data_IF_636188686130
#
_entry.id   IF_636188686130
#
_cell.length_a   1.000
_cell.length_b   1.000
_cell.length_c   1.000
_cell.angle_alpha   90.00
_cell.angle_beta   90.00
_cell.angle_gamma   90.00
#
_symmetry.space_group_name_H-M   'P 1'
#
loop_
_entity.id
_entity.type
_entity.pdbx_description
1 polymer ?
#
# COMPACT_ATOMS: atom_id res chain seq x y z
N UNK A 1 -4.14 -2.76 29.88
CA UNK A 1 -3.90 -3.05 28.34
C UNK A 1 -4.59 -4.32 28.01
N UNK A 2 -5.26 -5.07 27.16
CA UNK A 2 -5.41 -6.08 26.48
C UNK A 2 -5.15 -6.81 26.88
N UNK A 3 -5.26 -7.99 27.02
CA UNK A 3 -4.33 -8.75 26.50
C UNK A 3 -4.44 -10.13 25.73
N UNK A 4 -2.86 -10.30 25.10
CA UNK A 4 -3.04 -10.89 23.87
C UNK A 4 -4.28 -11.95 23.39
N UNK A 5 -4.69 -12.51 24.96
CA UNK A 5 -5.66 -13.88 24.39
C UNK A 5 -6.97 -13.03 24.25
N UNK A 6 -7.26 -12.02 24.73
CA UNK A 6 -8.40 -11.33 24.65
C UNK A 6 -8.94 -10.38 23.07
N UNK A 7 -7.40 -10.03 22.29
CA UNK A 7 -7.31 -9.32 21.43
C UNK A 7 -7.63 -10.66 20.09
N UNK A 8 -7.03 -12.03 20.97
CA UNK A 8 -7.79 -13.02 19.37
C UNK A 8 -8.29 -13.40 20.12
N UNK A 9 -9.28 -13.76 21.26
CA UNK A 9 -10.74 -13.94 21.41
C UNK A 9 -11.73 -12.71 20.95
N UNK A 10 -11.42 -11.22 21.17
CA UNK A 10 -12.22 -10.49 20.29
C UNK A 10 -12.24 -10.81 18.79
N UNK A 11 -10.75 -11.29 17.99
CA UNK A 11 -11.12 -10.91 16.70
C UNK A 11 -10.65 -12.87 15.55
N UNK A 12 -11.44 -13.74 16.71
CA UNK A 12 -11.58 -14.85 16.28
C UNK A 12 -12.11 -15.31 15.06
N UNK A 13 -13.15 -14.34 14.63
CA UNK A 13 -13.30 -14.59 12.70
C UNK A 13 -12.28 -14.40 11.81
N UNK A 14 -11.03 -13.52 12.09
CA UNK A 14 -10.29 -13.00 11.43
C UNK A 14 -8.95 -14.51 11.30
N UNK A 15 -8.76 -14.40 10.16
CA UNK A 15 -7.91 -15.92 9.87
C UNK A 15 -6.27 -15.36 10.47
N UNK A 16 -5.80 -14.29 10.16
CA UNK A 16 -4.44 -14.03 11.20
C UNK A 16 -4.13 -14.27 12.92
N UNK A 17 -5.68 -14.56 13.11
CA UNK A 17 -5.28 -15.11 14.66
C UNK A 17 -4.82 -16.46 14.51
N UNK A 18 -4.98 -17.25 13.73
CA UNK A 18 -4.02 -18.99 13.23
C UNK A 18 -2.82 -18.48 13.48
N UNK A 19 -2.11 -17.64 13.04
CA UNK A 19 -0.58 -17.63 12.69
C UNK A 19 0.15 -16.42 13.80
N UNK A 20 -0.90 -15.99 14.86
CA UNK A 20 -0.10 -14.58 15.27
C UNK A 20 1.11 -15.02 16.52
N UNK A 21 0.72 -16.28 16.55
CA UNK A 21 1.70 -16.68 17.70
C UNK A 21 2.94 -17.28 17.22
N UNK A 22 2.82 -18.05 16.12
CA UNK A 22 3.41 -18.10 15.03
C UNK A 22 4.69 -16.91 14.59
N UNK A 23 4.46 -15.87 14.40
CA UNK A 23 4.57 -14.31 14.27
C UNK A 23 5.52 -13.70 15.24
N UNK A 24 5.04 -14.03 16.23
CA UNK A 24 5.47 -13.44 17.64
C UNK A 24 6.95 -14.56 17.92
N UNK A 25 6.67 -15.69 17.84
CA UNK A 25 7.89 -16.77 17.64
C UNK A 25 8.93 -16.05 16.73
N UNK A 26 8.20 -16.43 15.66
CA UNK A 26 9.47 -16.05 14.81
C UNK A 26 10.14 -14.51 14.81
N UNK A 27 9.44 -13.94 15.58
CA UNK A 27 10.32 -12.13 15.53
C UNK A 27 11.36 -12.57 16.77
N UNK A 28 10.94 -13.53 17.84
CA UNK A 28 11.60 -13.75 18.81
C UNK A 28 12.95 -14.21 18.20
N UNK A 29 12.83 -15.37 17.42
CA UNK A 29 14.41 -16.29 16.90
C UNK A 29 15.21 -15.27 16.05
N UNK A 30 14.05 -14.97 15.26
CA UNK A 30 14.90 -14.82 13.52
C UNK A 30 15.24 -12.93 14.03
N UNK A 31 14.42 -11.81 14.11
CA UNK A 31 14.24 -10.69 14.62
C UNK A 31 13.90 -10.33 13.10
N UNK A 32 13.68 -10.68 12.24
CA UNK A 32 12.63 -10.68 11.01
C UNK A 32 11.60 -11.58 10.55
N UNK A 33 10.49 -11.44 10.06
CA UNK A 33 9.39 -12.31 9.39
C UNK A 33 9.12 -11.38 8.43
N UNK A 34 8.90 -12.03 7.40
CA UNK A 34 7.62 -12.09 5.65
C UNK A 34 6.01 -12.80 6.24
N UNK A 35 5.56 -12.16 6.14
CA UNK A 35 4.15 -12.46 6.14
C UNK A 35 3.20 -12.73 4.53
N UNK A 36 2.48 -13.67 4.27
CA UNK A 36 1.95 -13.13 3.21
C UNK A 36 0.38 -13.36 4.08
N UNK A 37 -0.55 -12.70 3.37
CA UNK A 37 -1.79 -13.25 4.08
C UNK A 37 -3.07 -12.59 2.83
N UNK A 38 -4.36 -13.21 2.61
CA UNK A 38 -4.90 -12.31 1.44
C UNK A 38 -5.85 -11.32 1.61
N UNK A 39 -6.29 -10.33 1.25
CA UNK A 39 -7.44 -8.98 1.93
C UNK A 39 -8.48 -9.33 2.66
N UNK A 40 -8.37 -8.58 3.83
CA UNK A 40 -9.22 -8.91 4.28
C UNK A 40 -9.28 -9.93 5.98
N UNK A 41 -7.95 -10.44 5.64
CA UNK A 41 -7.61 -11.65 6.49
C UNK A 41 -7.37 -10.74 8.32
N UNK A 42 -7.27 -9.99 8.06
CA UNK A 42 -6.49 -8.47 9.28
C UNK A 42 -5.57 -8.51 9.80
N UNK A 43 -4.46 -8.88 8.46
CA UNK A 43 -3.06 -8.65 8.27
C UNK A 43 -2.49 -7.15 8.65
N UNK A 44 -3.17 -5.99 8.54
CA UNK A 44 -3.21 -4.51 8.66
C UNK A 44 -3.65 -4.39 9.94
N UNK A 45 -4.68 -4.98 10.93
CA UNK A 45 -5.36 -4.30 11.70
C UNK A 45 -5.25 -5.34 13.15
N UNK A 46 -5.44 -6.71 13.16
CA UNK A 46 -5.31 -7.70 14.10
C UNK A 46 -3.83 -7.82 14.14
N UNK A 47 -2.71 -8.19 13.27
CA UNK A 47 -1.50 -8.96 13.36
C UNK A 47 -0.84 -7.49 14.51
N UNK A 48 -0.57 -6.10 14.00
CA UNK A 48 0.28 -5.12 14.75
C UNK A 48 -0.49 -5.16 16.21
N UNK A 49 -1.30 -5.21 16.20
CA UNK A 49 -2.25 -5.27 17.93
C UNK A 49 -1.58 -7.01 18.40
N UNK A 50 -1.40 -7.84 18.01
CA UNK A 50 -1.32 -8.87 18.50
C UNK A 50 0.57 -9.23 18.96
N UNK A 51 1.24 -8.59 18.04
CA UNK A 51 2.75 -8.09 18.29
C UNK A 51 2.48 -7.22 19.39
N UNK A 52 1.75 -5.98 19.34
CA UNK A 52 1.95 -5.13 20.33
C UNK A 52 1.95 -6.03 21.71
N UNK A 53 0.65 -6.84 21.70
CA UNK A 53 0.73 -7.79 23.32
C UNK A 53 1.55 -8.83 23.67
N UNK A 54 2.14 -9.42 22.45
CA UNK A 54 2.29 -10.49 22.72
C UNK A 54 4.27 -10.27 22.41
N UNK A 55 4.77 -9.42 22.12
CA UNK A 55 6.43 -9.59 22.27
C UNK A 55 6.66 -7.88 22.18
N UNK A 56 5.52 -6.98 22.06
CA UNK A 56 6.71 -5.63 22.68
C UNK A 56 6.67 -5.13 23.97
N UNK A 57 7.91 -4.83 24.56
CA UNK A 57 8.35 -4.59 25.62
C UNK A 57 7.44 -3.76 26.02
N UNK A 58 7.41 -3.32 27.65
CA UNK A 58 6.48 -2.33 27.88
C UNK A 58 6.46 -0.87 27.94
N UNK A 59 8.28 -0.66 27.24
CA UNK A 59 8.46 0.78 26.82
C UNK A 59 8.43 0.98 25.66
N UNK A 60 8.42 0.07 24.51
CA UNK A 60 8.62 -0.24 23.49
C UNK A 60 8.00 0.51 22.70
N UNK A 61 7.98 0.78 21.28
CA UNK A 61 6.73 1.21 19.98
C UNK A 61 6.46 0.39 19.02
N UNK A 62 5.36 -0.11 18.05
CA UNK A 62 5.32 -0.59 16.77
C UNK A 62 5.59 1.00 15.61
N UNK A 63 6.09 1.19 14.61
CA UNK A 63 5.78 2.01 13.44
C UNK A 63 5.35 0.92 12.60
N UNK A 64 4.40 1.17 11.73
CA UNK A 64 3.61 0.48 10.70
C UNK A 64 3.49 1.56 9.43
N UNK A 65 4.33 1.37 8.46
CA UNK A 65 4.33 1.71 7.31
C UNK A 65 2.82 1.55 6.55
N UNK A 66 2.27 2.18 6.00
CA UNK A 66 1.25 2.58 5.32
C UNK A 66 1.28 3.11 3.88
N UNK A 67 1.55 2.79 2.76
CA UNK A 67 1.59 3.62 1.90
C UNK A 67 0.83 4.62 1.39
N UNK A 68 -0.38 4.69 1.81
CA UNK A 68 -1.30 6.07 1.60
C UNK A 68 -1.95 6.59 3.02
N UNK A 69 -2.36 7.49 3.08
CA UNK A 69 -3.03 8.58 4.23
C UNK A 69 -3.94 8.02 4.64
N UNK A 70 -5.16 7.66 3.54
CA UNK A 70 -6.34 6.94 4.07
C UNK A 70 -6.58 5.91 4.44
N UNK A 71 -5.51 5.08 3.93
CA UNK A 71 -5.40 3.54 4.48
C UNK A 71 -4.82 3.84 5.94
N UNK A 72 -3.61 4.35 6.32
CA UNK A 72 -3.23 4.86 7.31
C UNK A 72 -3.95 5.26 8.83
N UNK A 73 -5.10 6.38 8.36
CA UNK A 73 -6.03 6.69 9.21
C UNK A 73 -6.90 5.24 9.53
N UNK A 74 -7.91 4.96 8.53
CA UNK A 74 -8.50 3.63 8.54
C UNK A 74 -8.12 2.36 9.38
N UNK A 75 -7.11 1.98 8.76
CA UNK A 75 -5.98 1.44 10.39
C UNK A 75 -5.84 1.63 11.16
N UNK A 76 -5.73 2.44 11.70
CA UNK A 76 -5.15 3.28 13.26
C UNK A 76 -6.27 3.49 13.68
N UNK A 77 -7.57 3.84 13.40
CA UNK A 77 -9.35 3.94 13.68
C UNK A 77 -9.22 2.87 13.85
N UNK A 78 -9.52 1.61 13.25
CA UNK A 78 -9.79 0.48 13.18
C UNK A 78 -9.24 -0.39 14.30
N UNK A 79 -8.05 -0.01 14.42
CA UNK A 79 -7.25 -0.99 15.86
C UNK A 79 -7.49 -0.27 16.49
N UNK A 80 -7.94 0.99 16.81
CA UNK A 80 -8.88 1.68 18.27
C UNK A 80 -9.55 1.45 18.56
N UNK A 81 -10.90 1.02 18.02
CA UNK A 81 -11.90 0.35 17.59
C UNK A 81 -11.99 -1.02 18.42
N UNK A 82 -11.03 -1.78 18.00
CA UNK A 82 -10.93 -3.16 18.35
C UNK A 82 -10.43 -3.34 19.91
N UNK A 83 -9.41 -1.90 20.02
CA UNK A 83 -9.33 -2.14 21.81
C UNK A 83 -10.12 -0.86 22.27
N UNK A 84 -11.41 -0.97 21.41
CA UNK A 84 -12.60 -0.02 22.66
C UNK A 84 -11.85 1.35 23.03
N UNK A 85 -10.67 1.88 22.48
CA UNK A 85 -10.52 3.13 22.76
C UNK A 85 -10.33 3.99 21.31
N UNK A 86 -10.35 5.55 21.72
CA UNK A 86 -9.89 6.51 20.70
C UNK A 86 -8.58 6.18 19.87
N UNK A 87 -8.78 6.84 18.47
CA UNK A 87 -7.37 7.23 18.15
C UNK A 87 -6.42 8.18 19.06
N UNK A 88 -5.49 7.93 18.63
CA UNK A 88 -4.24 8.20 19.65
C UNK A 88 -4.19 8.24 21.30
N UNK A 89 -5.03 7.09 21.53
CA UNK A 89 -4.48 6.25 22.84
C UNK A 89 -3.16 5.35 22.23
N UNK A 90 -3.59 4.07 22.70
CA UNK A 90 -2.58 2.77 22.51
C UNK A 90 -2.07 2.95 20.84
N UNK A 91 -3.10 3.41 20.05
CA UNK A 91 -3.05 3.42 18.44
C UNK A 91 -3.16 5.00 17.87
N UNK A 92 -2.41 5.04 17.34
CA UNK A 92 -2.28 6.61 17.02
C UNK A 92 -1.78 6.68 14.98
N UNK A 93 -1.70 7.51 14.40
CA UNK A 93 -1.48 7.64 13.14
C UNK A 93 -0.68 9.16 13.01
N UNK A 94 0.24 9.27 11.96
CA UNK A 94 1.23 10.35 11.30
C UNK A 94 0.97 10.11 10.36
N UNK A 95 0.38 11.26 9.29
CA UNK A 95 0.35 11.72 8.21
C UNK A 95 0.91 12.75 7.81
N UNK A 96 0.91 13.17 6.61
CA UNK A 96 1.22 14.75 5.99
C UNK A 96 0.62 15.43 6.80
N UNK A 97 0.74 16.66 7.28
CA UNK A 97 -0.07 17.95 7.86
C UNK A 97 -1.06 17.20 8.95
N UNK A 98 -1.19 15.67 9.39
CA UNK A 98 -1.52 15.30 10.36
C UNK A 98 -1.24 14.35 11.26
N UNK A 99 -1.32 14.28 12.71
CA UNK A 99 -0.56 14.23 13.34
C UNK A 99 -1.82 13.17 14.81
N UNK A 100 -2.46 12.56 14.84
CA UNK A 100 -2.72 11.79 16.18
C UNK A 100 -2.60 10.72 16.86
N UNK A 101 -1.43 11.24 17.36
CA UNK A 101 -0.24 10.16 18.31
C UNK A 101 -0.35 10.90 20.04
N UNK A 102 -0.34 10.49 21.05
CA UNK A 102 0.26 10.69 22.75
C UNK A 102 1.25 9.69 22.97
N UNK A 103 1.93 10.38 24.22
CA UNK A 103 3.31 9.24 24.71
C UNK A 103 2.58 7.71 24.99
N UNK A 104 1.15 8.24 25.34
CA UNK A 104 0.86 6.33 25.08
C UNK A 104 0.42 5.40 23.88
N UNK A 105 1.09 6.03 22.58
CA UNK A 105 0.82 5.21 21.90
C UNK A 105 1.62 4.58 21.87
N UNK A 106 1.41 2.85 21.48
CA UNK A 106 1.92 2.17 21.39
C UNK A 106 2.29 1.35 19.70
N UNK A 107 1.34 1.72 19.05
CA UNK A 107 1.77 1.93 17.82
C UNK A 107 1.28 2.64 16.87
N UNK A 108 2.17 3.17 16.29
CA UNK A 108 2.10 4.45 15.31
C UNK A 108 1.80 4.10 13.69
N UNK A 109 0.51 4.61 13.17
CA UNK A 109 0.47 3.75 11.68
C UNK A 109 1.00 5.25 10.86
N UNK A 110 1.76 5.12 10.26
CA UNK A 110 3.37 6.18 9.58
C UNK A 110 2.90 6.05 7.66
N UNK A 111 2.91 7.33 7.04
CA UNK A 111 3.13 6.75 6.05
C UNK A 111 5.29 6.82 5.61
N UNK A 112 5.01 6.12 4.57
CA UNK A 112 6.63 5.94 4.11
C UNK A 112 8.10 7.37 4.28
N UNK A 113 7.48 8.42 3.92
CA UNK A 113 7.81 9.45 3.79
C UNK A 113 8.42 9.88 5.10
N UNK A 114 7.56 9.51 6.26
CA UNK A 114 7.50 9.94 7.86
C UNK A 114 9.12 9.04 8.47
N UNK A 115 8.91 7.91 7.95
CA UNK A 115 10.05 6.92 8.35
C UNK A 115 11.27 7.49 7.76
N UNK A 116 11.18 7.78 6.88
CA UNK A 116 13.14 8.20 6.04
C UNK A 116 13.35 9.49 6.87
N UNK A 117 12.13 10.37 7.15
CA UNK A 117 12.47 11.66 8.15
C UNK A 117 12.59 11.28 9.41
N UNK A 118 12.29 10.05 9.99
CA UNK A 118 12.39 9.73 11.24
C UNK A 118 13.78 8.95 11.67
N UNK A 119 14.23 8.59 10.35
CA UNK A 119 15.86 8.09 10.51
C UNK A 119 16.41 8.40 9.95
N UNK A 120 16.37 9.83 9.46
CA UNK A 120 17.08 11.11 9.04
C UNK A 120 17.33 11.88 10.34
N UNK A 121 16.49 12.03 11.15
CA UNK A 121 16.90 12.69 12.50
C UNK A 121 17.18 11.79 13.94
N UNK A 122 16.66 10.89 13.65
CA UNK A 122 17.23 9.66 14.79
C UNK A 122 17.50 8.49 13.58
N UNK A 123 18.74 7.66 13.81
CA UNK A 123 19.02 6.64 13.07
C UNK A 123 19.39 5.19 13.95
N UNK A 124 19.05 5.90 15.10
CA UNK A 124 18.90 5.20 16.53
C UNK A 124 17.19 4.07 16.76
N UNK A 125 15.86 5.47 15.88
CA UNK A 125 14.55 5.21 16.44
C UNK A 125 14.93 4.63 18.03
N UNK A 126 14.94 5.19 18.91
CA UNK A 126 15.11 5.67 19.80
C UNK A 126 13.61 5.14 20.92
N UNK A 127 13.13 4.09 21.24
CA UNK A 127 12.19 3.72 21.99
C UNK A 127 11.19 2.64 20.84
N UNK A 128 11.75 2.62 19.43
CA UNK A 128 10.89 1.65 18.37
C UNK A 128 11.53 0.69 19.00
N UNK A 129 10.93 -0.60 18.83
CA UNK A 129 11.14 -2.25 18.92
C UNK A 129 10.79 -2.53 17.81
N UNK A 130 9.84 -2.47 17.13
CA UNK A 130 9.43 -3.17 16.03
C UNK A 130 8.85 -2.01 14.32
N UNK A 131 9.21 -2.32 13.17
CA UNK A 131 9.42 -1.56 12.00
C UNK A 131 8.14 -2.64 11.15
N UNK A 132 6.78 -2.31 11.28
CA UNK A 132 6.48 -3.03 10.66
C UNK A 132 5.48 -2.54 8.68
N UNK A 133 6.69 -3.41 7.86
CA UNK A 133 6.08 -2.60 6.36
C UNK A 133 4.73 -3.17 5.67
N UNK A 134 3.69 -2.20 5.73
CA UNK A 134 2.55 -3.37 5.35
C UNK A 134 2.46 -2.92 3.85
N UNK A 135 1.72 -3.63 2.94
CA UNK A 135 1.59 -3.59 1.13
C UNK A 135 3.28 -3.59 0.74
N UNK A 136 4.19 -4.06 0.92
CA UNK A 136 5.53 -3.86 0.44
C UNK A 136 5.68 -4.42 -0.47
N UNK A 137 4.70 -5.16 -1.45
CA UNK A 137 3.99 -5.59 -3.01
C UNK A 137 3.70 -4.38 -3.83
N UNK A 138 3.37 -3.36 -3.12
CA UNK A 138 3.55 -1.90 -3.77
C UNK A 138 4.76 -1.65 -4.52
N UNK A 139 6.08 -1.65 -4.03
CA UNK A 139 7.75 -0.96 -4.10
C UNK A 139 8.18 0.03 -4.46
N UNK A 140 6.99 1.25 -3.82
CA UNK A 140 7.11 2.28 -3.86
C UNK A 140 8.60 2.51 -3.60
N UNK A 141 9.07 3.43 -4.46
CA UNK A 141 10.53 4.47 -4.28
C UNK A 141 10.64 4.51 -2.25
N UNK A 142 9.97 5.40 -1.86
CA UNK A 142 10.04 5.30 -0.84
C UNK A 142 9.93 4.14 0.65
N UNK A 143 9.42 3.14 0.02
CA UNK A 143 8.92 2.01 0.58
C UNK A 143 10.44 1.50 0.40
N UNK A 144 11.11 1.87 -0.38
CA UNK A 144 12.63 0.48 -1.20
C UNK A 144 12.85 1.32 0.21
N UNK A 145 13.47 2.90 0.22
CA UNK A 145 14.33 3.33 0.49
C UNK A 145 14.02 3.24 2.04
N UNK A 146 13.45 3.60 2.77
CA UNK A 146 12.59 3.10 3.80
C UNK A 146 13.44 2.04 4.80
N UNK A 147 12.76 0.81 4.19
CA UNK A 147 13.29 -0.28 4.13
C UNK A 147 14.60 -0.86 4.29
N UNK A 148 15.49 -0.15 3.07
CA UNK A 148 16.98 -0.14 2.85
C UNK A 148 17.95 0.46 4.24
N UNK A 149 17.23 2.17 4.45
CA UNK A 149 17.25 2.89 5.62
C UNK A 149 17.33 1.66 7.00
N UNK A 150 15.95 1.15 7.10
CA UNK A 150 15.80 0.96 8.86
C UNK A 150 16.51 -0.33 8.62
N UNK A 151 16.86 -1.28 7.30
CA UNK A 151 17.91 -2.38 7.28
C UNK A 151 19.07 -2.03 7.78
N UNK A 152 19.77 -1.34 7.23
CA UNK A 152 21.21 -0.53 7.75
C UNK A 152 21.34 -0.59 9.19
N UNK A 153 20.14 0.37 9.80
CA UNK A 153 20.19 0.31 11.09
C UNK A 153 20.13 -0.47 11.56
N UNK A 154 19.34 -1.24 11.83
CA UNK A 154 19.13 -2.72 12.59
C UNK A 154 20.84 -3.29 12.13
N UNK A 155 21.73 -3.65 11.27
CA UNK A 155 22.55 -4.49 11.10
C UNK A 155 24.10 -3.73 11.64
N UNK A 156 23.98 -2.69 11.66
CA UNK A 156 25.22 -1.81 12.32
C UNK A 156 24.89 -0.95 13.75
N UNK A 157 23.17 -0.49 14.00
CA UNK A 157 22.97 0.07 15.43
C UNK A 157 22.58 -0.62 15.75
N UNK A 158 21.28 -1.72 15.43
CA UNK A 158 20.21 -1.62 16.30
C UNK A 158 19.57 -3.19 15.68
N UNK A 159 20.58 -4.07 16.12
CA UNK A 159 20.59 -5.88 15.87
C UNK A 159 19.29 -5.87 16.47
N UNK A 160 18.77 -5.41 18.00
CA UNK A 160 17.21 -5.49 18.59
C UNK A 160 16.34 -5.17 17.78
N UNK A 161 16.35 -4.58 16.66
CA UNK A 161 15.20 -3.83 16.13
C UNK A 161 14.17 -5.19 15.25
N UNK A 162 13.35 -4.93 15.21
CA UNK A 162 12.87 -5.97 14.48
C UNK A 162 11.80 -5.24 13.40
N UNK A 163 11.97 -6.37 11.89
CA UNK A 163 10.98 -6.27 11.21
C UNK A 163 10.39 -7.19 10.63
N UNK A 164 9.12 -6.78 10.23
CA UNK A 164 7.87 -7.42 9.43
C UNK A 164 7.67 -6.64 8.40
N UNK A 165 7.45 -7.98 7.55
CA UNK A 165 7.26 -7.23 5.99
C UNK A 165 5.79 -8.10 5.86
N UNK A 166 5.14 -7.33 5.38
CA UNK A 166 3.51 -8.07 4.89
C UNK A 166 3.18 -7.74 3.81
N UNK A 167 2.71 -8.43 3.10
CA UNK A 167 2.70 -8.39 1.30
C UNK A 167 1.12 -9.41 1.08
N UNK A 168 0.60 -9.16 -0.04
CA UNK A 168 -0.75 -9.70 -0.68
C UNK A 168 -0.26 -10.63 -1.44
N UNK A 169 1.07 -10.73 -2.22
CA UNK A 169 1.62 -11.51 -2.99
C UNK A 169 2.48 -12.75 -2.56
N UNK A 170 2.39 -13.77 -3.36
CA UNK A 170 3.00 -14.97 -2.67
C UNK A 170 4.62 -15.17 -2.83
N UNK A 171 4.99 -13.90 -3.91
CA UNK A 171 6.20 -13.82 -4.22
C UNK A 171 7.11 -12.92 -3.51
N UNK A 172 7.54 -13.71 -1.93
CA UNK A 172 8.10 -13.29 -1.09
C UNK A 172 9.86 -13.61 -1.09
N UNK A 173 10.30 -14.82 -2.05
CA UNK A 173 11.52 -15.59 -1.84
C UNK A 173 12.62 -14.52 -2.13
N UNK A 174 12.66 -13.58 -2.62
CA UNK A 174 13.86 -12.34 -3.01
C UNK A 174 13.42 -11.70 -1.48
N UNK A 175 12.58 -11.43 -0.88
CA UNK A 175 12.53 -10.82 0.46
C UNK A 175 13.30 -11.75 1.71
N UNK A 176 12.66 -12.60 1.55
CA UNK A 176 12.80 -13.60 2.98
C UNK A 176 14.43 -14.29 2.62
N UNK A 177 15.11 -14.40 1.40
CA UNK A 177 16.70 -14.22 1.36
C UNK A 177 17.36 -13.04 1.64
N UNK A 178 17.00 -12.56 1.54
CA UNK A 178 17.44 -10.73 1.56
C UNK A 178 17.49 -10.33 3.08
N UNK A 179 16.32 -10.44 4.12
CA UNK A 179 16.17 -10.59 5.06
C UNK A 179 16.96 -12.09 6.04
N UNK A 180 17.02 -13.20 5.39
CA UNK A 180 17.04 -14.36 5.72
C UNK A 180 15.99 -14.63 6.89
N UNK A 181 14.59 -14.48 6.66
CA UNK A 181 13.50 -14.64 7.40
C UNK A 181 12.70 -15.64 7.19
N UNK A 182 11.75 -16.24 7.72
CA UNK A 182 10.85 -16.81 7.89
C UNK A 182 9.72 -16.80 7.11
N UNK A 183 9.22 -17.11 6.07
CA UNK A 183 7.81 -16.66 5.13
C UNK A 183 6.68 -17.51 6.10
N UNK A 184 5.58 -16.76 6.51
CA UNK A 184 4.72 -17.16 7.56
C UNK A 184 3.42 -16.62 6.46
N UNK A 185 2.43 -18.04 5.85
CA UNK A 185 1.61 -17.65 5.18
C UNK A 185 0.14 -17.82 5.91
N UNK A 186 -0.77 -16.98 5.42
CA UNK A 186 -2.06 -16.96 6.71
C UNK A 186 -2.82 -17.63 5.18
N UNK A 187 -3.80 -18.52 5.30
CA UNK A 187 -4.22 -19.17 4.62
C UNK A 187 -5.93 -18.31 4.92
N UNK A 188 -6.24 -17.20 4.42
CA UNK A 188 -8.05 -16.68 4.65
C UNK A 188 -8.48 -17.57 3.17
N UNK A 189 -9.95 -17.27 3.60
CA UNK A 189 -11.07 -17.71 2.97
C UNK A 189 -11.28 -16.54 2.02
N UNK A 190 -11.43 -16.59 0.82
CA UNK A 190 -11.58 -15.74 -0.56
C UNK A 190 -12.73 -16.49 -1.25
N UNK A 191 -14.02 -15.94 -1.35
CA UNK A 191 -14.84 -16.48 -2.45
C UNK A 191 -14.78 -16.47 -3.67
N UNK A 192 -15.08 -17.13 -4.76
CA UNK A 192 -14.57 -17.58 -5.75
C UNK A 192 -15.05 -15.75 -6.69
N UNK A 193 -14.66 -15.74 -7.81
CA UNK A 193 -14.87 -14.77 -8.50
C UNK A 193 -14.61 -15.06 -10.01
N UNK A 194 -16.00 -14.94 -10.68
CA UNK A 194 -16.19 -14.99 -12.52
C UNK A 194 -15.47 -13.95 -12.84
N UNK A 195 -14.18 -14.13 -13.87
CA UNK A 195 -13.50 -13.41 -14.42
C UNK A 195 -14.31 -13.88 -15.95
N UNK A 196 -14.70 -12.39 -16.63
CA UNK A 196 -15.54 -11.87 -17.97
C UNK A 196 -14.50 -11.31 -18.55
N UNK A 197 -13.91 -11.48 -20.16
CA UNK A 197 -13.06 -10.84 -20.64
C UNK A 197 -13.94 -9.91 -21.29
N UNK A 198 -13.60 -8.90 -22.10
CA UNK A 198 -13.68 -8.56 -23.50
C UNK A 198 -13.30 -8.66 -24.51
N UNK A 199 -14.16 -8.85 -26.14
CA UNK A 199 -14.12 -9.13 -26.94
C UNK A 199 -12.48 -8.60 -27.60
N UNK A 200 -12.39 -7.25 -27.58
CA UNK A 200 -11.29 -6.52 -27.98
C UNK A 200 -10.92 -5.51 -26.48
N UNK A 201 -9.73 -5.40 -27.14
CA UNK A 201 -8.79 -4.37 -25.91
C UNK A 201 -9.49 -2.63 -25.97
N UNK A 202 -9.65 -2.37 -24.97
CA UNK A 202 -9.73 -1.24 -25.15
C UNK A 202 -8.65 0.44 -25.25
N UNK A 203 -8.90 1.45 -25.84
CA UNK A 203 -8.28 2.31 -26.07
C UNK A 203 -7.95 2.96 -24.44
N UNK A 204 -6.92 4.29 -24.57
CA UNK A 204 -6.90 4.86 -23.39
C UNK A 204 -7.89 5.74 -23.80
N UNK A 205 -8.23 6.47 -25.17
CA UNK A 205 -9.35 7.54 -25.09
C UNK A 205 -10.41 7.12 -25.04
N UNK A 206 -11.15 5.29 -25.02
CA UNK A 206 -12.23 5.28 -25.14
C UNK A 206 -12.59 4.78 -23.47
N UNK A 207 -11.49 4.74 -22.39
CA UNK A 207 -11.57 3.83 -21.40
C UNK A 207 -13.04 4.40 -20.65
N UNK A 208 -13.07 5.77 -20.45
CA UNK A 208 -14.47 6.71 -19.40
C UNK A 208 -16.07 5.93 -20.25
N UNK A 209 -16.22 5.99 -21.80
CA UNK A 209 -17.36 5.18 -22.01
C UNK A 209 -17.61 3.93 -21.92
N UNK A 210 -16.03 2.97 -22.12
CA UNK A 210 -16.30 1.64 -22.27
C UNK A 210 -16.55 1.07 -20.83
N UNK A 211 -16.00 1.72 -19.70
CA UNK A 211 -16.45 1.50 -18.30
C UNK A 211 -16.99 1.65 -18.07
N UNK A 212 -18.10 3.00 -18.32
CA UNK A 212 -19.76 3.38 -17.64
C UNK A 212 -20.37 2.15 -18.75
N UNK A 213 -20.26 1.86 -19.91
CA UNK A 213 -21.44 0.72 -20.23
C UNK A 213 -20.97 -0.48 -19.77
N UNK A 214 -19.92 -0.89 -19.64
CA UNK A 214 -19.21 -1.96 -18.61
C UNK A 214 -20.30 -2.08 -17.51
N UNK A 215 -20.56 -0.83 -16.47
CA UNK A 215 -20.87 -0.49 -15.79
C UNK A 215 -22.28 -0.81 -15.67
N UNK A 216 -22.80 -0.12 -16.72
CA UNK A 216 -24.41 -0.40 -16.18
C UNK A 216 -25.32 -1.65 -17.27
N UNK A 217 -24.33 -2.47 -18.01
CA UNK A 217 -24.39 -3.94 -18.55
C UNK A 217 -24.40 -4.59 -16.89
N UNK A 218 -23.33 -4.61 -16.22
CA UNK A 218 -23.21 -5.37 -14.85
C UNK A 218 -24.19 -4.87 -13.65
N UNK A 219 -24.23 -3.82 -13.49
CA UNK A 219 -25.70 -3.31 -13.04
C UNK A 219 -26.87 -3.74 -13.07
N UNK A 220 -27.16 -4.29 -13.93
CA UNK A 220 -28.74 -4.88 -15.32
C UNK A 220 -28.13 -6.20 -14.60
N UNK A 221 -27.28 -6.91 -14.91
CA UNK A 221 -27.02 -8.42 -14.75
C UNK A 221 -26.70 -9.09 -13.12
N UNK A 222 -25.91 -7.99 -12.25
CA UNK A 222 -25.97 -8.44 -11.15
C UNK A 222 -26.41 -8.16 -10.10
N UNK A 223 -26.62 -8.00 -8.70
CA UNK A 223 -26.77 -7.54 -7.26
C UNK A 223 -25.45 -7.53 -6.81
N UNK A 224 -25.34 -6.23 -5.90
CA UNK A 224 -24.35 -5.99 -4.67
C UNK A 224 -23.51 -4.55 -5.80
N UNK A 225 -22.86 -4.11 -4.26
CA UNK A 225 -21.97 -3.14 -5.25
C UNK A 225 -21.09 -3.22 -6.23
N UNK A 226 -20.88 -1.89 -7.42
CA UNK A 226 -19.63 -2.18 -8.06
C UNK A 226 -18.71 -1.30 -7.59
N UNK A 227 -17.46 -1.50 -8.22
CA UNK A 227 -16.59 -0.56 -8.08
C UNK A 227 -15.80 -1.00 -9.32
N UNK A 228 -15.63 0.39 -9.60
CA UNK A 228 -14.69 0.15 -11.23
C UNK A 228 -13.23 0.99 -11.14
N UNK A 229 -12.50 0.53 -11.66
CA UNK A 229 -11.02 0.98 -11.51
C UNK A 229 -10.67 2.11 -12.67
N UNK A 230 -10.12 2.96 -12.91
CA UNK A 230 -9.85 3.96 -13.59
C UNK A 230 -8.93 4.58 -13.50
N UNK A 231 -8.01 5.07 -14.50
CA UNK A 231 -6.31 5.55 -14.30
C UNK A 231 -6.68 7.10 -13.42
N UNK A 232 -7.56 7.85 -13.74
CA UNK A 232 -7.15 8.99 -13.22
C UNK A 232 -8.64 9.43 -12.83
N UNK A 233 -8.38 11.15 -12.49
CA UNK A 233 -9.51 11.83 -11.65
C UNK A 233 -10.02 12.34 -13.04
N UNK A 234 -9.85 12.92 -14.54
CA UNK A 234 -10.36 13.05 -15.46
C UNK A 234 -11.27 12.18 -16.19
N UNK A 235 -10.74 10.54 -16.18
CA UNK A 235 -11.26 10.14 -16.48
C UNK A 235 -12.56 9.82 -15.15
N UNK A 236 -12.60 9.49 -13.95
CA UNK A 236 -13.56 8.99 -13.38
C UNK A 236 -14.41 10.51 -13.91
N UNK A 237 -14.21 11.14 -13.69
CA UNK A 237 -15.43 12.63 -13.88
C UNK A 237 -16.02 12.63 -15.08
N UNK A 238 -15.66 12.04 -16.07
CA UNK A 238 -16.41 11.72 -17.31
C UNK A 238 -17.02 10.62 -17.17
N UNK A 239 -16.58 9.37 -16.78
CA UNK A 239 -17.28 8.28 -16.27
C UNK A 239 -18.46 8.47 -15.78
N UNK A 240 -18.78 9.44 -14.72
CA UNK A 240 -19.63 10.10 -13.62
C UNK A 240 -20.60 10.73 -14.61
N UNK A 241 -20.44 11.66 -15.41
CA UNK A 241 -21.48 12.32 -16.48
C UNK A 241 -22.04 11.28 -17.04
N UNK A 242 -21.26 10.54 -17.87
CA UNK A 242 -21.79 9.22 -18.29
C UNK A 242 -23.35 7.96 -17.78
N UNK A 243 -22.38 8.15 -16.73
CA UNK A 243 -23.88 7.33 -15.54
C UNK A 243 -24.92 8.33 -14.77
N UNK A 244 -24.59 9.32 -14.65
CA UNK A 244 -25.68 10.20 -14.05
C UNK A 244 -27.05 10.27 -14.35
N UNK A 245 -27.52 10.13 -15.90
CA UNK A 245 -28.79 10.04 -15.99
C UNK A 245 -29.31 8.70 -16.51
N UNK A 246 -28.41 7.44 -16.36
CA UNK A 246 -28.28 6.05 -16.68
C UNK A 246 -29.25 5.14 -15.51
N UNK A 247 -28.16 5.52 -14.39
CA UNK A 247 -28.54 4.43 -13.20
C UNK A 247 -28.94 4.63 -11.70
N UNK A 248 -29.61 6.22 -12.32
CA UNK A 248 -30.77 7.05 -11.21
C UNK A 248 -31.54 6.00 -10.42
N UNK A 249 -32.37 5.57 -9.06
CA UNK A 249 -31.53 6.54 -8.04
C UNK A 249 -30.30 5.80 -7.61
N UNK A 250 -29.18 4.72 -8.29
CA UNK A 250 -28.09 4.22 -8.05
C UNK A 250 -27.11 5.40 -7.42
N UNK A 251 -26.22 5.80 -6.47
CA UNK A 251 -25.73 6.67 -5.78
C UNK A 251 -24.20 6.68 -6.39
N UNK A 252 -23.57 7.36 -7.40
CA UNK A 252 -22.30 6.96 -7.95
C UNK A 252 -20.97 8.03 -6.56
N UNK A 253 -20.09 7.37 -6.61
CA UNK A 253 -18.70 7.96 -5.24
C UNK A 253 -17.63 8.09 -6.45
N UNK A 254 -17.02 8.84 -6.47
CA UNK A 254 -15.84 8.94 -7.15
C UNK A 254 -14.68 8.54 -5.86
N UNK A 255 -13.35 7.89 -6.24
CA UNK A 255 -12.64 7.75 -4.68
C UNK A 255 -11.00 7.54 -5.69
N UNK A 256 -10.67 9.21 -4.98
CA UNK A 256 -8.93 8.98 -5.34
C UNK A 256 -8.53 9.96 -4.68
N UNK A 257 -7.03 9.95 -4.63
CA UNK A 257 -6.42 10.38 -3.19
C UNK A 257 -6.64 12.06 -2.85
N UNK A 258 -6.64 12.95 -3.86
CA UNK A 258 -7.39 13.98 -3.49
C UNK A 258 -8.47 14.70 -2.97
N UNK A 259 -9.61 13.72 -2.68
CA UNK A 259 -10.91 14.07 -2.49
C UNK A 259 -10.82 14.36 -0.74
N UNK A 260 -11.47 15.33 -0.46
CA UNK A 260 -12.39 15.59 0.94
C UNK A 260 -12.10 14.49 2.02
N UNK A 261 -11.69 14.60 3.34
CA UNK A 261 -11.77 13.13 3.85
C UNK A 261 -13.19 12.48 4.38
N UNK A 262 -14.41 13.76 3.93
CA UNK A 262 -15.46 13.57 3.95
C UNK A 262 -15.77 12.61 3.10
N UNK A 263 -15.75 12.91 1.85
CA UNK A 263 -15.98 12.36 0.61
C UNK A 263 -15.44 10.95 0.31
N UNK A 264 -14.35 10.98 0.69
CA UNK A 264 -13.69 9.72 0.64
C UNK A 264 -14.30 8.52 1.48
N UNK A 265 -14.94 9.12 2.53
CA UNK A 265 -15.37 8.06 3.96
C UNK A 265 -16.64 8.23 3.32
N UNK A 266 -17.63 8.82 2.74
CA UNK A 266 -18.63 8.48 1.81
C UNK A 266 -18.60 7.45 1.00
N UNK A 267 -17.44 7.31 -0.05
CA UNK A 267 -17.32 6.25 -1.33
C UNK A 267 -16.69 4.78 -0.34
N UNK A 268 -16.83 4.98 0.95
CA UNK A 268 -16.25 3.82 1.78
C UNK A 268 -17.24 2.89 2.64
N UNK A 269 -18.48 4.30 2.77
CA UNK A 269 -19.00 3.67 3.62
C UNK A 269 -20.48 2.53 3.20
N UNK A 270 -20.46 1.73 3.80
CA UNK A 270 -21.45 0.35 3.58
C UNK A 270 -22.72 1.35 2.82
N UNK A 271 -22.97 0.20 1.74
CA UNK A 271 -24.15 1.08 1.25
C UNK A 271 -25.22 0.82 2.55
N UNK A 272 -26.73 1.89 2.44
CA UNK A 272 -27.99 1.76 3.11
C UNK A 272 -29.03 -0.05 3.06
N UNK A 273 -29.76 -0.39 3.72
CA UNK A 273 -30.37 -1.47 3.77
C UNK A 273 -31.15 -1.49 2.51
N UNK A 274 -31.02 -2.25 1.65
CA UNK A 274 -31.47 -2.25 -0.12
C UNK A 274 -31.02 -1.69 -0.90
N UNK A 275 -29.81 -0.69 -0.83
CA UNK A 275 -29.10 0.21 -1.52
C UNK A 275 -28.27 -0.53 -2.13
N UNK A 276 -27.72 0.05 -3.33
CA UNK A 276 -26.61 -0.27 -3.83
C UNK A 276 -25.36 0.99 -4.73
N UNK A 277 -24.31 0.55 -4.33
CA UNK A 277 -23.81 2.08 -4.99
C UNK A 277 -22.77 1.87 -5.91
N UNK A 278 -22.30 2.48 -6.43
CA UNK A 278 -20.97 2.36 -7.58
C UNK A 278 -19.87 3.12 -7.32
N UNK A 279 -19.12 2.76 -7.06
CA UNK A 279 -17.53 3.22 -7.19
C UNK A 279 -16.44 3.27 -8.15
N UNK A 280 -16.26 4.50 -8.60
CA UNK A 280 -15.21 4.90 -9.49
C UNK A 280 -13.87 5.27 -8.95
N UNK A 281 -13.23 4.72 -8.92
CA UNK A 281 -11.78 4.65 -8.13
C UNK A 281 -10.37 4.63 -9.32
N UNK A 282 -9.41 5.19 -8.60
CA UNK A 282 -8.37 5.09 -8.98
C UNK A 282 -7.77 3.79 -8.18
N UNK A 283 -5.91 3.36 -8.74
CA UNK A 283 -5.83 2.45 -7.55
C UNK A 283 -5.44 2.46 -5.83
N UNK A 284 -6.21 3.67 -5.57
CA UNK A 284 -6.41 4.06 -4.44
C UNK A 284 -6.89 2.91 -3.43
N UNK A 285 -7.77 2.13 -4.43
CA UNK A 285 -8.75 1.79 -3.71
C UNK A 285 -8.43 -0.04 -4.21
N UNK A 286 -7.23 -0.47 -5.01
CA UNK A 286 -6.46 -1.88 -5.08
C UNK A 286 -6.20 -2.34 -3.96
N UNK A 287 -5.46 -1.92 -3.00
CA UNK A 287 -5.25 -2.33 -1.49
C UNK A 287 -5.90 -1.76 -0.36
N UNK A 288 -5.13 -1.66 0.45
CA UNK A 288 -5.49 -1.35 1.93
C UNK A 288 -6.64 -0.56 2.48
N UNK A 289 -7.57 -0.06 1.58
CA UNK A 289 -8.99 0.54 1.84
C UNK A 289 -9.92 -0.95 1.61
N UNK A 290 -10.69 -0.86 2.77
CA UNK A 290 -12.05 -1.74 2.75
C UNK A 290 -13.58 -1.29 1.87
N UNK A 291 -14.23 -1.65 0.98
CA UNK A 291 -15.10 -1.04 0.99
C UNK A 291 -15.71 -2.15 0.92
N UNK A 292 -16.66 -2.19 1.46
CA UNK A 292 -18.50 -3.11 2.16
C UNK A 292 -18.94 -3.23 0.46
N UNK A 293 -19.73 -4.76 0.41
CA UNK A 293 -20.71 -4.50 -0.20
C UNK A 293 -20.45 -5.02 -1.69
N UNK A 294 -18.94 -4.65 -1.80
CA UNK A 294 -18.71 -5.03 -3.45
C UNK A 294 -18.68 -6.36 -3.65
N UNK A 295 -19.24 -6.52 -4.72
CA UNK A 295 -19.31 -7.97 -5.27
C UNK A 295 -19.04 -7.84 -6.92
N UNK A 296 -18.98 -6.43 -7.53
CA UNK A 296 -18.51 -6.85 -9.16
C UNK A 296 -17.51 -5.50 -9.10
N UNK A 297 -16.40 -6.09 -9.90
CA UNK A 297 -15.77 -5.43 -10.45
C UNK A 297 -15.61 -5.02 -11.68
N UNK A 298 -14.96 -3.69 -12.81
CA UNK A 298 -15.30 -3.22 -13.65
C UNK A 298 -13.65 -2.69 -13.42
N UNK A 299 -12.57 -3.78 -14.21
CA UNK A 299 -11.69 -3.03 -14.76
C UNK A 299 -10.97 -2.47 -16.18
N UNK A 300 -10.26 -1.23 -15.93
CA UNK A 300 -10.00 -1.16 -17.23
C UNK A 300 -8.39 -1.19 -17.74
N UNK A 301 -8.19 -1.80 -17.00
CA UNK A 301 -6.55 -2.58 -17.04
C UNK A 301 -5.85 -1.41 -17.35
N UNK A 302 -6.35 -0.60 -16.89
CA UNK A 302 -4.95 0.89 -17.19
C UNK A 302 -4.65 1.61 -15.62
N UNK A 303 -4.12 2.33 -15.21
CA UNK A 303 -3.49 2.81 -14.54
C UNK A 303 -2.48 4.11 -15.57
N UNK A 304 -2.52 5.53 -13.61
CA UNK A 304 -1.32 6.28 -14.09
C UNK A 304 -0.04 5.96 -13.38
N UNK A 305 1.01 6.39 -14.10
CA UNK A 305 2.12 5.90 -13.40
C UNK A 305 3.56 7.68 -13.85
N UNK A 306 3.90 7.97 -12.74
CA UNK A 306 4.67 8.74 -13.27
C UNK A 306 5.91 8.36 -13.96
N UNK A 307 6.14 8.37 -15.09
CA UNK A 307 7.61 8.52 -15.39
C UNK A 307 8.41 9.55 -15.41
N UNK A 308 9.76 8.69 -15.26
CA UNK A 308 11.33 9.94 -15.41
C UNK A 308 11.64 9.81 -16.60
N UNK A 309 12.25 10.62 -17.50
CA UNK A 309 12.53 10.84 -19.26
C UNK A 309 13.86 11.49 -18.59
N UNK A 310 14.54 10.63 -18.66
CA UNK A 310 16.60 10.50 -18.56
C UNK A 310 16.95 11.99 -19.52
N UNK A 311 16.35 12.13 -20.42
CA UNK A 311 16.72 13.13 -21.35
C UNK A 311 16.06 14.59 -21.51
N UNK A 312 15.18 14.74 -20.30
CA UNK A 312 14.65 15.86 -20.60
C UNK A 312 15.14 15.91 -18.65
N UNK A 313 15.02 15.34 -17.99
CA UNK A 313 15.19 15.23 -16.56
C UNK A 313 13.75 15.72 -15.93
N UNK A 314 12.74 15.49 -16.67
CA UNK A 314 11.52 15.49 -16.15
C UNK A 314 10.49 14.34 -15.97
N UNK A 315 9.95 14.11 -14.83
CA UNK A 315 8.83 12.89 -14.57
C UNK A 315 7.62 14.18 -15.15
N UNK A 316 7.16 12.63 -15.61
CA UNK A 316 5.53 12.90 -16.69
C UNK A 316 4.44 12.18 -16.08
N UNK A 317 3.56 11.74 -15.77
CA UNK A 317 2.03 10.66 -16.16
C UNK A 317 1.66 10.04 -16.91
N UNK A 318 1.81 9.41 -17.28
CA UNK A 318 1.28 8.38 -18.60
C UNK A 318 0.23 7.23 -18.07
N UNK A 319 -0.41 7.03 -19.17
CA UNK A 319 -1.50 5.97 -19.33
C UNK A 319 -0.78 4.36 -19.43
N UNK A 320 -0.54 3.97 -18.43
CA UNK A 320 -0.26 2.70 -19.00
C UNK A 320 -0.88 1.33 -18.21
N UNK A 321 -0.70 0.36 -19.46
CA UNK A 321 -1.08 -0.71 -18.73
C UNK A 321 -0.48 -1.67 -17.13
N UNK A 322 -1.87 -2.29 -16.59
CA UNK A 322 -1.32 -2.51 -15.12
C UNK A 322 -0.29 -3.79 -15.49
N UNK A 323 -0.25 -4.62 -14.07
CA UNK A 323 0.24 -5.90 -14.48
C UNK A 323 -0.80 -6.89 -13.86
N UNK A 324 -0.26 -8.31 -14.27
CA UNK A 324 -1.59 -9.38 -13.70
C UNK A 324 -1.70 -9.43 -12.08
N UNK A 325 -0.76 -8.68 -11.43
CA UNK A 325 -1.02 -9.20 -10.01
C UNK A 325 -1.51 -7.96 -9.22
N UNK A 326 -1.56 -6.85 -10.36
CA UNK A 326 -2.60 -5.64 -10.33
C UNK A 326 -4.04 -6.05 -10.35
N UNK A 327 -3.88 -6.81 -11.41
CA UNK A 327 -5.33 -7.06 -12.04
C UNK A 327 -6.08 -8.39 -11.29
N UNK A 328 -4.97 -9.29 -10.49
CA UNK A 328 -5.57 -10.22 -9.46
C UNK A 328 -6.14 -9.29 -8.55
N UNK A 329 -5.46 -8.36 -7.68
CA UNK A 329 -5.90 -7.57 -6.48
C UNK A 329 -7.23 -7.40 -6.51
N UNK A 330 -7.16 -6.64 -7.53
CA UNK A 330 -8.18 -5.58 -8.28
C UNK A 330 -9.91 -6.72 -8.37
N UNK A 331 -9.15 -7.93 -9.20
CA UNK A 331 -10.75 -8.21 -9.40
C UNK A 331 -11.05 -9.12 -7.98
N UNK A 332 -9.56 -9.52 -6.91
CA UNK A 332 -10.31 -9.90 -5.68
C UNK A 332 -10.88 -8.86 -4.86
N UNK A 333 -11.09 -8.25 -4.97
CA UNK A 333 -12.23 -6.84 -4.49
C UNK A 333 -13.34 -7.54 -4.58
N UNK A 334 -13.92 -8.14 -5.42
CA UNK A 334 -15.33 -8.55 -5.40
C UNK A 334 -15.96 -9.98 -4.92
N UNK A 335 -14.62 -11.03 -4.51
CA UNK A 335 -14.73 -11.86 -3.51
C UNK A 335 -14.64 -11.76 -2.23
N UNK A 336 -14.49 -10.99 -1.57
CA UNK A 336 -14.47 -10.65 0.14
C UNK A 336 -15.77 -10.71 0.94
N UNK A 337 -16.89 -10.67 0.54
CA UNK A 337 -17.78 -10.85 1.37
C UNK A 337 -19.02 -12.05 0.30
N UNK A 338 -19.15 -12.28 -0.21
CA UNK A 338 -19.23 -13.44 -1.52
C UNK A 338 -19.08 -13.66 -2.72
N UNK A 339 -19.28 -14.39 -3.44
CA UNK A 339 -19.12 -14.92 -4.76
C UNK A 339 -19.07 -13.68 -5.83
N UNK A 340 -18.22 -13.44 -6.21
CA UNK A 340 -18.51 -12.36 -7.58
C UNK A 340 -18.27 -12.06 -8.63
N UNK A 341 -18.02 -11.07 -9.22
CA UNK A 341 -17.70 -11.11 -10.81
C UNK A 341 -16.65 -9.94 -10.93
N UNK A 342 -16.01 -10.14 -12.00
CA UNK A 342 -14.86 -8.80 -12.58
C UNK A 342 -15.02 -9.64 -13.91
N UNK A 343 -15.34 -7.40 -14.28
CA UNK A 343 -14.80 -7.79 -15.83
C UNK A 343 -13.68 -6.87 -16.23
N UNK A 344 -13.06 -7.76 -16.61
CA UNK A 344 -11.35 -7.00 -17.20
C UNK A 344 -12.40 -6.55 -19.00
N UNK A 345 -12.05 -5.47 -18.89
CA UNK A 345 -12.21 -4.48 -20.41
C UNK A 345 -10.88 -4.91 -21.54
N UNK A 346 -10.18 -5.70 -21.44
CA UNK A 346 -9.22 -6.34 -22.47
C UNK A 346 -9.70 -7.80 -22.76
N UNK A 347 -8.77 -8.23 -23.62
CA UNK A 347 -8.88 -9.78 -24.08
C UNK A 347 -7.99 -10.51 -23.69
N UNK A 348 -8.21 -12.01 -22.98
CA UNK A 348 -7.52 -12.62 -22.40
C UNK A 348 -6.26 -13.00 -23.23
N UNK A 349 -6.09 -12.98 -24.49
CA UNK A 349 -5.09 -12.98 -25.13
C UNK A 349 -3.79 -11.83 -24.86
N UNK A 350 -4.50 -10.90 -24.46
CA UNK A 350 -3.24 -10.00 -23.81
C UNK A 350 -2.71 -9.95 -22.90
N UNK A 351 -3.43 -10.78 -21.64
CA UNK A 351 -2.65 -11.08 -20.59
C UNK A 351 -1.58 -11.59 -21.07
N UNK A 352 -1.24 -12.57 -22.06
CA UNK A 352 0.35 -12.96 -22.49
C UNK A 352 1.14 -11.90 -22.33
N UNK A 353 0.80 -10.44 -22.95
CA UNK A 353 1.65 -9.30 -22.81
C UNK A 353 1.55 -8.82 -22.26
N UNK A 354 0.98 -8.77 -20.80
CA UNK A 354 1.10 -7.99 -19.45
C UNK A 354 2.62 -8.52 -18.72
N UNK A 355 3.16 -7.51 -18.11
CA UNK A 355 3.69 -7.85 -16.87
C UNK A 355 3.13 -8.58 -16.10
N UNK A 356 4.09 -9.61 -15.46
CA UNK A 356 3.31 -10.55 -14.19
C UNK A 356 3.23 -9.75 -13.06
N UNK A 357 3.96 -8.93 -13.07
CA UNK A 357 4.37 -7.76 -11.72
C UNK A 357 4.47 -6.32 -11.55
N UNK A 358 4.38 -5.81 -10.85
CA UNK A 358 4.88 -4.27 -10.98
C UNK A 358 5.89 -4.35 -10.56
N UNK A 359 6.99 -3.11 -11.99
CA UNK A 359 8.10 -3.00 -11.54
C UNK A 359 8.47 -2.29 -10.70
N UNK A 360 9.79 -2.55 -9.59
CA UNK A 360 9.93 -1.59 -8.43
C UNK A 360 10.33 -0.10 -9.16
N UNK A 361 9.55 1.03 -8.57
CA UNK A 361 9.20 2.34 -8.41
C UNK A 361 11.09 2.87 -8.87
N UNK A 362 11.78 2.41 -8.41
CA UNK A 362 13.04 2.87 -8.30
C UNK A 362 13.74 2.37 -9.68
N UNK A 363 13.29 1.20 -10.55
CA UNK A 363 14.02 1.15 -11.65
C UNK A 363 13.76 2.13 -12.76
N UNK A 364 12.78 3.50 -12.42
CA UNK A 364 12.22 3.81 -13.68
C UNK A 364 12.00 5.16 -13.01
N UNK A 365 12.03 6.15 -11.91
CA UNK A 365 12.13 7.06 -11.05
C UNK A 365 13.09 8.12 -10.97
N UNK A 366 12.77 9.40 -10.51
CA UNK A 366 13.94 10.28 -10.34
C UNK A 366 14.75 9.94 -9.31
N UNK A 367 16.13 9.43 -9.00
CA UNK A 367 16.73 9.08 -7.96
C UNK A 367 17.55 10.77 -7.30
N UNK A 368 17.33 12.08 -7.66
CA UNK A 368 17.80 13.04 -7.05
C UNK A 368 17.45 13.03 -5.50
N UNK A 369 15.82 13.31 -5.65
CA UNK A 369 15.17 12.95 -4.24
C UNK A 369 15.63 12.19 -3.25
N UNK A 370 15.84 10.82 -3.94
CA UNK A 370 16.08 9.63 -2.99
C UNK A 370 18.30 9.96 -2.52
N UNK A 371 18.15 10.39 -3.18
CA UNK A 371 19.57 10.20 -3.02
C UNK A 371 20.39 11.19 -2.26
N UNK A 372 19.06 12.48 -2.41
CA UNK A 372 19.58 13.67 -1.21
C UNK A 372 19.40 13.01 0.47
N UNK A 373 18.00 12.02 0.54
CA UNK A 373 17.67 11.72 1.88
C UNK A 373 18.71 10.83 2.40
N UNK A 374 19.72 9.72 1.18
CA UNK A 374 20.74 9.55 1.86
C UNK A 374 21.79 9.80 2.29
N UNK A 375 22.01 11.25 1.54
CA UNK A 375 23.08 11.71 1.95
C UNK A 375 22.51 13.16 3.49
N UNK A 376 21.53 13.05 3.30
CA UNK A 376 21.11 13.28 4.86
C UNK A 376 20.84 12.63 5.68
N UNK A 377 20.77 10.91 5.58
CA UNK A 377 21.00 10.06 6.45
C UNK A 377 22.40 9.81 6.87
N UNK A 378 23.55 10.46 6.31
CA UNK A 378 24.81 10.71 6.77
C UNK A 378 25.94 9.70 5.63
N UNK A 379 24.66 8.62 4.74
CA UNK A 379 25.65 7.47 3.62
C UNK A 379 25.63 8.14 2.69
N UNK A 380 27.22 8.18 2.17
CA UNK A 380 27.83 8.94 0.66
C UNK A 380 27.59 7.79 -0.28
N UNK A 381 27.46 6.30 -0.22
CA UNK A 381 27.30 5.43 -1.11
C UNK A 381 26.06 5.15 -1.39
N UNK A 382 25.64 5.49 -2.05
CA UNK A 382 23.94 5.09 -2.12
C UNK A 382 23.76 3.43 -2.50
N UNK A 383 24.76 3.00 -2.97
CA UNK A 383 24.76 1.66 -3.88
C UNK A 383 24.97 0.75 -2.55
N UNK A 384 25.58 0.68 -2.12
CA UNK A 384 25.51 -0.13 -0.37
C UNK A 384 25.22 -0.15 0.41
N UNK A 385 23.50 0.46 0.25
CA UNK A 385 22.78 0.19 1.18
C UNK A 385 22.11 -0.97 0.97
N UNK A 386 21.77 -2.31 1.86
CA UNK A 386 20.66 -2.61 1.57
C UNK A 386 19.19 -3.16 0.92
N UNK A 387 19.43 -2.66 -0.23
CA UNK A 387 18.45 -2.28 -1.57
C UNK A 387 17.71 -4.25 -1.44
N UNK A 388 16.55 -3.86 -2.02
CA UNK A 388 16.44 -5.13 -2.33
C UNK A 388 16.35 -5.26 -3.52
N UNK A 389 15.98 -4.20 -4.45
CA UNK A 389 16.35 -3.91 -5.81
C UNK A 389 17.48 -2.85 -5.95
N UNK A 390 18.45 -2.53 -6.34
CA UNK A 390 19.65 -1.91 -6.43
C UNK A 390 18.98 -0.79 -7.53
N UNK A 391 19.01 0.50 -7.18
CA UNK A 391 19.19 1.51 -8.15
C UNK A 391 19.84 0.99 -9.43
N UNK A 392 19.67 1.61 -10.26
CA UNK A 392 20.57 1.68 -11.90
C UNK A 392 22.22 2.68 -11.45
N UNK A 393 22.44 2.46 -12.01
CA UNK A 393 24.11 2.82 -12.14
C UNK A 393 24.17 3.92 -12.38
N UNK A 394 23.82 4.34 -13.60
CA UNK A 394 23.34 5.08 -14.69
C UNK A 394 22.33 6.53 -13.85
N UNK A 395 21.24 5.88 -13.29
CA UNK A 395 20.64 6.60 -12.85
C UNK A 395 21.19 7.51 -11.68
N UNK A 396 21.96 6.77 -10.40
CA UNK A 396 22.42 6.80 -9.63
C UNK A 396 23.48 8.20 -10.14
N UNK A 397 24.34 8.31 -11.18
CA UNK A 397 25.51 9.05 -11.76
C UNK A 397 24.67 10.12 -12.27
N UNK A 398 23.34 9.88 -13.13
CA UNK A 398 22.76 11.42 -13.31
C UNK A 398 22.14 12.09 -12.09
N UNK A 399 21.60 11.85 -10.90
CA UNK A 399 21.21 12.48 -9.92
C UNK A 399 22.20 13.02 -9.16
N UNK A 400 23.45 12.25 -9.18
CA UNK A 400 24.49 12.59 -8.38
C UNK A 400 25.16 13.98 -8.92
N UNK A 401 25.28 14.05 -10.51
CA UNK A 401 25.52 15.25 -10.83
C UNK A 401 24.63 16.25 -11.08
N UNK A 402 23.66 15.67 -10.75
CA UNK A 402 22.36 16.89 -10.29
C UNK A 402 22.54 17.82 -9.38
N UNK A 403 22.24 16.88 -7.81
CA UNK A 403 22.83 17.27 -6.56
C UNK A 403 24.00 18.13 -6.70
N UNK A 404 24.67 17.33 -6.94
CA UNK A 404 26.33 18.48 -7.18
C UNK A 404 26.31 19.71 -7.97
N UNK A 405 25.59 19.62 -9.21
CA UNK A 405 25.82 21.24 -9.81
C UNK A 405 25.00 22.37 -9.00
N UNK A 406 23.69 21.33 -8.38
CA UNK A 406 23.08 22.47 -7.41
C UNK A 406 23.42 22.82 -6.31
N UNK A 407 24.48 22.21 -5.87
CA UNK A 407 25.70 22.52 -4.51
C UNK A 407 24.92 21.67 -3.29
N UNK A 408 23.43 20.44 -3.78
CA UNK A 408 23.16 20.44 -2.67
C UNK A 408 24.00 19.22 -2.11
N UNK A 409 24.89 18.47 -2.97
CA UNK A 409 25.76 17.33 -2.11
C UNK A 409 27.36 18.00 -2.87
N UNK A 410 28.04 17.52 -1.85
CA UNK A 410 29.66 17.96 -2.25
C UNK A 410 30.22 17.09 -3.13
N UNK A 411 31.49 16.87 -3.68
CA UNK A 411 32.26 15.89 -4.24
C UNK A 411 32.44 14.66 -3.70
N UNK A 412 32.22 14.52 -2.26
CA UNK A 412 32.38 12.86 -1.63
C UNK A 412 30.74 12.62 -1.76
N UNK A 413 29.56 13.44 -2.45
CA UNK A 413 28.72 13.01 -1.72
C UNK A 413 27.83 13.58 -0.78
N UNK A 414 28.14 14.02 0.54
CA UNK A 414 27.93 14.36 1.46
C UNK A 414 27.16 15.67 1.74
N UNK A 415 25.77 15.64 2.21
CA UNK A 415 25.20 16.49 2.28
C UNK A 415 25.22 18.29 2.24
N UNK A 416 25.04 19.07 1.71
CA UNK A 416 25.77 20.71 2.33
C UNK A 416 24.70 20.79 2.89
N UNK A 417 24.76 22.32 3.56
CA UNK A 417 23.71 23.37 4.16
C UNK A 417 22.75 23.68 3.13
N UNK A 418 23.39 23.77 1.89
CA UNK A 418 22.38 23.69 0.96
C UNK A 418 21.37 22.96 1.00
N UNK A 419 21.71 21.71 0.63
CA UNK A 419 21.14 20.58 0.53
C UNK A 419 20.10 19.88 1.65
N UNK A 420 20.34 20.55 3.05
CA UNK A 420 19.63 20.33 4.47
C UNK A 420 18.63 21.21 4.14
#
# INVERSE_FOLDING_TARGET
MMEFNDIIRNAASLPTTEIAADVNKALTANGCVVLTAPPGAGKSTLLPLTVMAGFLPSDGKILMLEPRRLAARQVAERMADMLSEHTGGSVGYRVRFENRVSESSRIEVITEGILTRMLIADPLLEGVSVVIFDEFHERSINSDLAFALTRQCQQILRPDLKIVIMSATIDTSSICTSLNAPLIECRGKMFPVETRYAATDISPADIPTTVAAAISKAHSQHEGDILAFLPGQADIAQCERLLADKLSPTAVFPLYGNLSPEQQRLAVAPSGRGERKIVLATPVAETSITIEGVRIVVDSGYCRQLVYNPRSGLSHLETVRISLDMATQRSGRAGRVAPGVCYRLWTKASEHRMNERRRPEISDADLAPTLLDIAAFGESDAEALPWLTTPQPSAVAQARKLLTTLGAVDSQNRITSLGR
#
